data_IF_178803026618
#
_entry.id   IF_178803026618
#
_cell.length_a   1.000
_cell.length_b   1.000
_cell.length_c   1.000
_cell.angle_alpha   90.00
_cell.angle_beta   90.00
_cell.angle_gamma   90.00
#
_symmetry.space_group_name_H-M   'P 1'
#
loop_
_entity.id
_entity.type
_entity.pdbx_description
1 polymer ?
#
# COMPACT_ATOMS: atom_id res chain seq x y z
N UNK A 1 -22.27 23.71 33.88
CA UNK A 1 -22.90 22.81 33.37
C UNK A 1 -21.47 22.20 32.77
N UNK A 2 -20.64 21.41 33.80
CA UNK A 2 -19.49 20.75 33.55
C UNK A 2 -19.39 20.17 32.61
N UNK A 3 -19.01 20.43 31.03
CA UNK A 3 -18.85 19.29 30.10
C UNK A 3 -17.59 18.82 31.02
N UNK A 4 -17.73 17.25 31.19
CA UNK A 4 -16.23 16.71 31.31
C UNK A 4 -16.06 15.45 30.14
N UNK A 5 -15.05 15.71 29.17
CA UNK A 5 -15.02 14.88 28.07
C UNK A 5 -14.43 13.71 28.24
N UNK A 6 -15.24 12.28 28.26
CA UNK A 6 -14.75 11.00 28.61
C UNK A 6 -13.64 10.65 27.69
N UNK A 7 -12.20 10.74 28.30
CA UNK A 7 -11.30 9.93 27.64
C UNK A 7 -11.76 9.53 26.50
N UNK A 8 -10.63 8.86 25.52
CA UNK A 8 -11.27 7.75 24.18
C UNK A 8 -10.63 6.25 25.03
N UNK A 9 -9.86 6.60 26.02
CA UNK A 9 -9.49 5.54 26.52
C UNK A 9 -10.65 4.90 27.56
N UNK A 10 -11.72 5.78 28.07
CA UNK A 10 -12.98 5.81 29.60
C UNK A 10 -13.82 4.89 28.68
N UNK A 11 -14.13 5.67 27.39
CA UNK A 11 -15.01 5.20 26.18
C UNK A 11 -14.80 3.32 25.85
N UNK A 12 -13.30 3.06 25.44
CA UNK A 12 -12.92 1.83 25.42
C UNK A 12 -13.05 0.74 26.57
N UNK A 13 -13.05 1.61 27.69
CA UNK A 13 -13.24 0.45 28.63
C UNK A 13 -15.09 0.51 29.06
N UNK A 14 -15.50 1.53 29.04
CA UNK A 14 -16.88 1.42 29.03
C UNK A 14 -17.52 -0.07 28.14
N UNK A 15 -16.95 -0.05 27.14
CA UNK A 15 -17.60 -0.80 25.92
C UNK A 15 -17.14 -1.72 26.17
N UNK A 16 -15.74 -2.34 26.51
CA UNK A 16 -15.22 -3.78 27.76
C UNK A 16 -16.48 -3.75 28.37
N UNK A 17 -16.72 -2.88 29.69
CA UNK A 17 -17.48 -2.98 30.63
C UNK A 17 -18.63 -3.78 29.82
N UNK A 18 -19.04 -2.79 29.46
CA UNK A 18 -20.79 -3.24 29.06
C UNK A 18 -20.91 -4.67 28.24
N UNK A 19 -19.71 -5.12 26.75
CA UNK A 19 -20.06 -6.07 26.51
C UNK A 19 -19.66 -7.52 27.53
N UNK A 20 -18.60 -7.23 28.52
CA UNK A 20 -18.47 -7.92 29.14
C UNK A 20 -19.82 -8.30 30.38
N UNK A 21 -20.71 -7.15 30.85
CA UNK A 21 -22.11 -7.27 31.48
C UNK A 21 -23.08 -7.96 30.89
N UNK A 22 -22.81 -7.90 29.87
CA UNK A 22 -23.71 -8.28 28.55
C UNK A 22 -23.94 -9.84 28.55
N UNK A 23 -22.29 -10.74 28.36
CA UNK A 23 -22.15 -12.03 28.48
C UNK A 23 -21.96 -12.27 29.95
N UNK A 24 -22.37 -11.84 30.48
CA UNK A 24 -22.48 -12.79 31.84
C UNK A 24 -24.06 -12.36 31.55
N UNK A 25 -25.00 -11.33 31.97
CA UNK A 25 -26.22 -11.27 31.78
C UNK A 25 -27.28 -12.45 31.42
N UNK A 26 -26.57 -12.96 30.26
CA UNK A 26 -26.45 -13.98 29.14
C UNK A 26 -26.32 -15.40 29.94
N UNK A 27 -25.14 -15.43 30.24
CA UNK A 27 -24.30 -16.53 31.01
C UNK A 27 -25.37 -17.00 32.06
N UNK A 28 -25.87 -16.04 32.66
CA UNK A 28 -26.35 -16.08 34.14
C UNK A 28 -27.88 -16.53 34.24
N UNK A 29 -28.08 -16.15 32.67
CA UNK A 29 -30.06 -16.79 32.25
C UNK A 29 -30.10 -17.71 31.75
N UNK A 30 -28.91 -18.14 30.92
CA UNK A 30 -28.41 -19.78 30.44
C UNK A 30 -28.63 -20.25 31.55
N UNK A 31 -27.12 -20.24 32.54
CA UNK A 31 -27.66 -21.05 33.72
C UNK A 31 -28.85 -21.78 34.76
N UNK A 32 -29.65 -20.01 34.52
CA UNK A 32 -30.86 -20.41 35.50
C UNK A 32 -31.84 -21.31 35.00
N UNK A 33 -31.89 -20.96 33.61
CA UNK A 33 -33.05 -21.59 32.76
C UNK A 33 -32.84 -22.30 32.13
N UNK A 34 -31.48 -23.05 31.78
CA UNK A 34 -31.53 -24.99 31.37
C UNK A 34 -30.36 -25.29 31.87
N UNK A 35 -29.19 -24.71 32.66
CA UNK A 35 -28.18 -25.26 33.29
C UNK A 35 -28.63 -26.11 34.42
N UNK A 36 -29.08 -25.28 35.35
CA UNK A 36 -29.81 -25.84 36.78
C UNK A 36 -30.90 -27.17 36.68
N UNK A 37 -31.77 -26.51 35.81
CA UNK A 37 -32.90 -27.69 35.77
C UNK A 37 -32.32 -28.79 34.99
N UNK A 38 -31.23 -29.08 33.98
CA UNK A 38 -30.94 -29.66 33.07
C UNK A 38 -30.17 -30.97 34.32
N UNK A 39 -29.62 -30.16 34.97
CA UNK A 39 -27.95 -30.79 36.07
C UNK A 39 -29.24 -31.51 36.84
N UNK A 40 -29.96 -31.20 37.48
CA UNK A 40 -31.47 -31.46 38.53
C UNK A 40 -32.01 -32.87 37.98
N UNK A 41 -32.52 -32.42 36.55
CA UNK A 41 -33.11 -33.66 36.30
C UNK A 41 -32.29 -34.95 35.62
N UNK A 42 -30.75 -34.65 35.61
CA UNK A 42 -29.92 -35.76 34.70
C UNK A 42 -29.94 -36.25 36.38
N UNK A 43 -29.55 -36.05 37.28
CA UNK A 43 -29.07 -36.83 38.36
C UNK A 43 -30.40 -37.91 39.34
N UNK A 44 -31.62 -36.96 39.03
CA UNK A 44 -32.34 -38.14 39.45
C UNK A 44 -33.01 -38.84 38.49
N UNK A 45 -32.22 -38.99 37.50
CA UNK A 45 -32.44 -40.19 36.26
C UNK A 45 -31.33 -40.88 36.31
N UNK A 46 -30.10 -40.00 37.10
CA UNK A 46 -29.22 -41.62 37.23
C UNK A 46 -29.15 -41.84 38.61
N UNK A 47 -30.24 -41.82 39.45
CA UNK A 47 -30.07 -42.36 40.53
C UNK A 47 -31.69 -43.66 40.38
N UNK A 48 -32.38 -43.40 39.22
CA UNK A 48 -33.55 -44.23 39.03
C UNK A 48 -32.98 -45.71 38.21
N UNK A 49 -32.23 -45.03 37.09
CA UNK A 49 -31.74 -46.28 36.18
C UNK A 49 -30.08 -45.57 35.56
N UNK A 50 -29.30 -46.07 36.31
CA UNK A 50 -28.03 -46.04 36.48
C UNK A 50 -26.99 -46.42 35.05
N UNK A 51 -27.41 -47.69 34.60
CA UNK A 51 -26.77 -48.21 33.18
C UNK A 51 -27.51 -47.21 32.15
N UNK A 52 -29.06 -47.20 31.90
CA UNK A 52 -29.29 -46.32 30.93
C UNK A 52 -28.81 -45.22 30.55
N UNK A 53 -29.02 -44.43 31.50
CA UNK A 53 -28.83 -43.23 31.70
C UNK A 53 -27.10 -42.75 31.33
N UNK A 54 -26.29 -43.51 31.57
CA UNK A 54 -24.53 -44.20 31.27
C UNK A 54 -24.47 -44.08 29.86
N UNK A 55 -25.21 -44.62 28.80
CA UNK A 55 -25.86 -45.35 27.95
C UNK A 55 -25.90 -44.10 26.83
N UNK A 56 -27.02 -43.28 27.38
CA UNK A 56 -27.66 -42.30 26.58
C UNK A 56 -26.16 -41.48 26.42
N UNK A 57 -25.65 -41.08 28.00
CA UNK A 57 -24.80 -40.14 27.91
C UNK A 57 -23.52 -40.64 26.81
N UNK A 58 -23.01 -41.96 26.86
CA UNK A 58 -22.36 -42.05 26.23
C UNK A 58 -22.39 -41.78 24.55
N UNK A 59 -23.78 -42.61 24.15
CA UNK A 59 -24.38 -42.48 22.42
C UNK A 59 -24.11 -40.96 22.36
N UNK A 60 -24.54 -40.22 23.12
CA UNK A 60 -25.20 -38.66 22.81
C UNK A 60 -23.55 -37.70 22.71
N UNK A 61 -22.47 -38.42 23.32
CA UNK A 61 -21.54 -37.52 23.36
C UNK A 61 -20.31 -37.98 22.21
N UNK A 62 -21.10 -39.75 21.67
CA UNK A 62 -20.19 -40.29 20.55
C UNK A 62 -20.74 -39.56 19.24
N UNK A 63 -22.08 -39.02 19.47
CA UNK A 63 -22.92 -38.67 18.55
C UNK A 63 -22.46 -37.33 17.94
N UNK A 64 -22.37 -36.77 19.04
CA UNK A 64 -21.88 -34.91 19.16
C UNK A 64 -20.62 -34.99 18.56
N UNK A 65 -19.79 -35.49 18.69
CA UNK A 65 -18.60 -35.72 18.44
C UNK A 65 -18.36 -35.59 16.52
N UNK A 66 -18.96 -36.19 15.87
CA UNK A 66 -18.54 -35.92 14.73
C UNK A 66 -19.05 -34.85 13.98
N UNK A 67 -20.40 -34.13 14.87
CA UNK A 67 -20.96 -32.93 14.33
C UNK A 67 -20.17 -31.75 14.75
N UNK A 68 -19.43 -32.08 15.97
CA UNK A 68 -18.16 -30.64 16.42
C UNK A 68 -17.22 -30.79 15.59
N UNK A 69 -16.82 -31.91 14.77
CA UNK A 69 -15.40 -32.19 13.86
C UNK A 69 -16.11 -31.80 12.66
N UNK A 70 -16.94 -31.92 12.27
CA UNK A 70 -17.70 -31.43 11.10
C UNK A 70 -17.43 -29.89 10.92
N UNK A 71 -18.61 -28.73 12.16
CA UNK A 71 -17.82 -27.72 12.47
C UNK A 71 -16.36 -26.96 12.31
N UNK A 72 -16.07 -27.73 12.82
CA UNK A 72 -14.38 -27.46 13.10
C UNK A 72 -13.79 -27.76 11.67
N UNK A 73 -13.94 -28.76 11.26
CA UNK A 73 -13.62 -28.78 9.85
C UNK A 73 -13.67 -27.71 8.79
N UNK A 74 -14.77 -27.71 8.78
CA UNK A 74 -15.83 -26.57 8.05
C UNK A 74 -14.95 -24.88 8.06
N UNK A 75 -15.50 -24.90 9.72
CA UNK A 75 -14.72 -23.78 9.92
C UNK A 75 -13.57 -22.97 9.39
N UNK A 76 -12.25 -24.18 9.39
CA UNK A 76 -10.98 -24.64 8.99
C UNK A 76 -10.87 -24.38 7.55
N UNK A 77 -11.71 -25.15 6.82
CA UNK A 77 -11.88 -25.32 5.47
C UNK A 77 -12.06 -23.76 5.11
N UNK A 78 -13.14 -23.06 5.23
CA UNK A 78 -13.29 -21.78 5.22
C UNK A 78 -12.60 -20.30 5.42
N UNK A 79 -11.46 -21.02 6.51
CA UNK A 79 -10.55 -20.04 7.09
C UNK A 79 -9.45 -20.24 5.85
N UNK A 80 -8.88 -21.25 6.02
CA UNK A 80 -7.85 -21.99 4.80
C UNK A 80 -8.54 -21.31 3.40
N UNK A 81 -9.24 -21.28 3.28
CA UNK A 81 -9.72 -20.75 2.04
C UNK A 81 -9.54 -19.18 1.49
N UNK A 82 -9.83 -18.94 2.54
CA UNK A 82 -9.64 -17.32 3.40
C UNK A 82 -8.09 -16.40 2.70
N UNK A 83 -7.76 -17.42 3.63
CA UNK A 83 -5.96 -16.86 3.90
C UNK A 83 -5.28 -17.75 2.37
N UNK A 84 -5.70 -18.52 2.01
CA UNK A 84 -5.16 -18.69 0.46
C UNK A 84 -5.52 -17.33 -0.90
N UNK A 85 -6.93 -17.23 -0.88
CA UNK A 85 -7.78 -16.22 -1.63
C UNK A 85 -6.62 -14.79 -1.18
N UNK A 86 -6.55 -14.50 -0.05
CA UNK A 86 -5.83 -13.26 0.60
C UNK A 86 -4.33 -13.53 -0.07
N UNK A 87 -3.78 -14.55 0.16
CA UNK A 87 -2.21 -14.53 -1.06
C UNK A 87 -2.26 -14.46 -1.96
N UNK A 88 -2.90 -15.12 -3.11
CA UNK A 88 -3.52 -15.06 -4.55
C UNK A 88 -3.50 -13.88 -4.81
N UNK A 89 -4.47 -12.86 -4.11
CA UNK A 89 -4.61 -11.35 -4.58
C UNK A 89 -3.44 -10.37 -4.53
N UNK A 90 -2.66 -10.83 -3.56
CA UNK A 90 -1.63 -10.26 -3.15
C UNK A 90 0.12 -10.58 -4.16
N UNK A 91 -0.07 -11.40 -4.29
CA UNK A 91 0.72 -12.58 -5.54
C UNK A 91 0.66 -11.79 -6.57
N UNK A 92 -1.07 -12.10 -7.38
CA UNK A 92 -1.30 -11.54 -8.58
C UNK A 92 -1.32 -9.58 -8.30
N UNK A 93 -1.39 -8.82 -7.14
CA UNK A 93 -0.73 -7.57 -7.25
C UNK A 93 0.62 -7.19 -7.36
N UNK A 94 1.45 -8.43 -6.84
CA UNK A 94 2.95 -8.06 -6.79
C UNK A 94 3.46 -8.83 -8.09
N UNK A 95 2.99 -9.83 -9.01
CA UNK A 95 2.85 -9.85 -10.17
C UNK A 95 2.62 -8.29 -11.41
N UNK A 96 1.39 -8.21 -10.95
CA UNK A 96 1.25 -7.45 -12.02
C UNK A 96 2.15 -5.95 -11.91
N UNK A 97 2.06 -5.40 -10.61
CA UNK A 97 3.24 -4.23 -10.25
C UNK A 97 4.52 -4.00 -10.98
N UNK A 98 4.73 -5.59 -10.88
CA UNK A 98 6.56 -5.74 -11.37
C UNK A 98 6.53 -6.09 -12.90
N UNK A 99 5.11 -6.60 -13.34
CA UNK A 99 5.36 -6.00 -14.68
C UNK A 99 4.94 -4.83 -15.64
N UNK A 100 4.36 -3.95 -14.78
CA UNK A 100 4.14 -2.68 -15.05
C UNK A 100 5.75 -1.70 -15.12
N UNK A 101 6.33 -2.09 -13.73
CA UNK A 101 7.36 -1.34 -14.02
C UNK A 101 8.40 -1.88 -15.02
N UNK A 102 8.33 -3.08 -15.15
CA UNK A 102 9.20 -3.83 -16.16
C UNK A 102 8.99 -3.17 -17.86
N UNK A 103 7.65 -2.94 -18.30
CA UNK A 103 7.32 -2.49 -18.67
C UNK A 103 7.81 -1.11 -19.21
N UNK A 104 7.33 -0.43 -18.33
CA UNK A 104 8.26 1.32 -17.85
C UNK A 104 9.55 1.51 -17.87
N UNK A 105 10.12 0.57 -17.55
CA UNK A 105 11.54 0.73 -17.34
C UNK A 105 11.84 0.11 -18.78
N UNK A 106 11.61 -0.66 -19.64
CA UNK A 106 11.83 -1.32 -20.70
C UNK A 106 11.31 0.32 -22.33
N UNK A 107 10.38 0.94 -21.95
CA UNK A 107 9.94 2.39 -22.65
C UNK A 107 11.22 2.80 -22.47
N UNK A 108 11.70 3.48 -20.85
CA UNK A 108 12.70 4.58 -20.73
C UNK A 108 13.76 4.14 -21.64
N UNK A 109 14.55 3.14 -21.59
CA UNK A 109 15.27 2.59 -22.39
C UNK A 109 15.14 2.79 -23.49
N UNK A 110 14.26 2.69 -24.58
CA UNK A 110 13.94 2.75 -25.87
C UNK A 110 14.01 3.97 -25.86
N UNK A 111 13.19 4.54 -25.22
CA UNK A 111 13.86 6.30 -25.25
C UNK A 111 14.74 7.09 -25.21
N UNK A 112 15.64 6.31 -24.26
CA UNK A 112 16.64 6.77 -24.27
C UNK A 112 17.69 6.48 -25.38
N UNK A 113 17.11 5.33 -25.64
CA UNK A 113 18.11 4.62 -27.18
C UNK A 113 17.97 5.87 -28.38
N UNK A 114 16.80 5.94 -28.21
CA UNK A 114 15.75 6.81 -29.48
C UNK A 114 16.24 8.05 -29.29
N UNK A 115 16.69 9.03 -28.12
CA UNK A 115 16.90 10.12 -28.32
C UNK A 115 18.47 10.25 -28.19
N UNK A 116 19.63 9.17 -28.06
CA UNK A 116 20.43 9.11 -28.37
C UNK A 116 20.98 9.16 -29.44
N UNK A 117 20.10 8.21 -30.65
CA UNK A 117 19.97 7.88 -31.78
C UNK A 117 19.90 9.23 -32.32
N UNK A 118 19.04 9.92 -32.34
CA UNK A 118 18.26 11.32 -32.54
C UNK A 118 19.16 12.60 -32.40
N UNK A 119 20.13 12.21 -31.54
CA UNK A 119 20.93 13.20 -30.60
C UNK A 119 22.28 13.45 -31.62
N UNK A 120 22.84 11.81 -31.54
CA UNK A 120 23.63 11.86 -32.40
C UNK A 120 23.63 11.71 -33.45
N UNK A 121 22.40 11.52 -34.63
CA UNK A 121 22.32 11.55 -35.73
C UNK A 121 22.30 13.26 -36.35
N UNK A 122 21.56 13.65 -35.46
CA UNK A 122 21.62 15.97 -34.87
C UNK A 122 23.14 16.19 -35.50
N UNK A 123 23.88 15.74 -34.39
CA UNK A 123 25.21 16.11 -34.61
C UNK A 123 26.10 15.77 -35.50
N UNK A 124 25.70 14.24 -36.01
CA UNK A 124 26.35 13.99 -37.38
C UNK A 124 25.75 14.94 -38.27
N UNK A 125 24.92 15.09 -38.44
CA UNK A 125 24.19 16.09 -39.83
C UNK A 125 24.91 17.65 -39.75
N UNK A 126 24.82 18.23 -38.35
CA UNK A 126 24.88 19.36 -37.97
C UNK A 126 26.90 19.26 -38.51
N UNK A 127 27.56 18.55 -38.24
CA UNK A 127 29.52 18.40 -38.34
C UNK A 127 29.29 18.35 -39.77
N UNK A 128 28.27 17.50 -40.54
CA UNK A 128 28.89 17.42 -41.73
C UNK A 128 28.68 18.63 -42.85
N UNK A 129 27.38 19.57 -42.28
CA UNK A 129 27.29 20.45 -43.17
C UNK A 129 28.09 21.55 -42.54
N UNK A 130 28.50 21.91 -41.34
CA UNK A 130 28.99 22.88 -41.36
C UNK A 130 30.90 22.15 -41.98
N UNK A 131 31.17 20.94 -41.87
CA UNK A 131 32.56 20.82 -42.24
C UNK A 131 32.59 21.00 -44.51
N UNK A 132 30.90 20.70 -44.76
CA UNK A 132 30.64 21.02 -46.47
C UNK A 132 30.59 22.78 -46.75
N UNK A 133 30.23 23.58 -45.78
CA UNK A 133 30.34 25.04 -45.67
C UNK A 133 31.97 25.65 -45.39
N UNK A 134 32.60 24.81 -44.58
CA UNK A 134 34.05 25.37 -44.65
C UNK A 134 34.80 24.63 -45.49
N UNK A 135 34.34 23.77 -46.37
CA UNK A 135 34.77 23.14 -47.26
C UNK A 135 34.98 23.98 -48.53
N UNK A 136 33.89 24.51 -48.71
CA UNK A 136 33.28 25.47 -49.56
C UNK A 136 33.88 26.82 -49.97
N UNK A 137 33.90 27.15 -48.58
CA UNK A 137 34.58 28.53 -48.53
C UNK A 137 36.35 28.66 -48.60
N UNK A 138 36.98 27.63 -47.58
CA UNK A 138 38.25 27.65 -47.90
C UNK A 138 39.11 26.81 -48.40
N UNK A 139 38.23 25.49 -49.15
CA UNK A 139 38.86 24.65 -49.66
C UNK A 139 39.43 23.12 -48.60
N UNK A 140 40.44 22.49 -49.17
CA UNK A 140 41.10 21.68 -48.47
C UNK A 140 42.17 22.48 -46.58
N UNK A 141 42.12 23.58 -46.58
CA UNK A 141 42.74 23.75 -45.24
C UNK A 141 41.40 24.24 -44.11
N UNK A 142 39.89 24.23 -44.67
CA UNK A 142 38.66 24.14 -43.91
C UNK A 142 39.05 22.99 -43.05
N UNK A 143 39.22 21.68 -43.57
CA UNK A 143 39.21 20.40 -42.97
C UNK A 143 40.06 20.59 -41.64
N UNK A 144 41.01 20.69 -41.58
CA UNK A 144 42.08 20.75 -40.72
C UNK A 144 41.33 22.17 -39.59
N UNK A 145 40.51 22.79 -39.72
CA UNK A 145 39.88 23.94 -38.95
C UNK A 145 39.10 23.41 -38.21
N UNK A 146 38.35 22.59 -38.76
CA UNK A 146 36.92 22.11 -38.42
C UNK A 146 37.13 21.00 -37.66
N UNK A 147 38.66 19.99 -37.82
CA UNK A 147 39.14 19.12 -36.93
C UNK A 147 39.51 19.42 -35.74
N UNK A 148 39.99 20.89 -35.84
CA UNK A 148 40.76 21.43 -34.35
C UNK A 148 39.10 22.01 -33.65
N UNK A 149 38.45 22.46 -34.31
CA UNK A 149 37.39 22.84 -33.62
C UNK A 149 36.33 21.79 -33.15
N UNK A 150 36.18 20.65 -33.75
CA UNK A 150 35.53 19.46 -33.54
C UNK A 150 36.21 19.17 -31.78
N UNK A 151 37.72 18.41 -31.64
CA UNK A 151 38.29 18.36 -30.99
C UNK A 151 38.06 19.03 -29.76
N UNK A 152 38.10 20.17 -29.76
CA UNK A 152 37.94 21.08 -28.77
C UNK A 152 36.49 21.59 -28.09
N UNK A 153 35.26 20.80 -28.95
CA UNK A 153 34.22 20.81 -28.30
C UNK A 153 34.14 19.24 -27.80
N UNK A 154 34.54 18.23 -28.05
CA UNK A 154 34.75 16.92 -27.79
C UNK A 154 35.48 16.69 -26.52
N UNK A 155 36.29 17.18 -26.19
CA UNK A 155 37.34 17.34 -25.11
C UNK A 155 37.48 18.60 -24.04
N UNK A 156 36.53 19.18 -23.41
CA UNK A 156 35.96 20.18 -22.90
C UNK A 156 37.34 20.20 -21.37
N UNK A 157 37.49 18.96 -21.08
CA UNK A 157 38.33 18.27 -19.96
C UNK A 157 39.60 18.32 -20.22
N UNK A 158 40.01 19.33 -21.10
CA UNK A 158 41.65 19.94 -20.69
C UNK A 158 41.20 20.68 -19.50
N UNK A 159 41.63 20.29 -18.66
CA UNK A 159 41.98 21.08 -17.35
C UNK A 159 42.84 22.27 -17.53
N UNK A 160 42.21 23.71 -17.58
CA UNK A 160 42.59 24.67 -18.18
C UNK A 160 44.42 24.78 -17.63
N UNK A 161 45.02 24.79 -18.82
CA UNK A 161 46.62 24.75 -18.67
C UNK A 161 46.84 25.88 -17.80
N UNK A 162 46.94 25.72 -16.51
CA UNK A 162 47.37 27.12 -15.39
C UNK A 162 48.81 27.89 -16.22
N UNK A 163 48.13 28.85 -16.42
CA UNK A 163 49.07 29.74 -17.75
C UNK A 163 50.11 29.43 -16.36
N UNK A 164 51.02 29.05 -16.94
CA UNK A 164 52.76 28.84 -16.50
C UNK A 164 53.46 29.87 -16.37
N UNK A 165 53.07 30.87 -15.00
CA UNK A 165 53.30 31.98 -14.96
C UNK A 165 55.20 31.99 -14.92
N UNK A 166 55.37 32.53 -16.12
CA UNK A 166 56.49 32.78 -16.99
C UNK A 166 57.22 33.29 -15.56
N UNK A 167 57.73 33.03 -14.75
CA UNK A 167 58.98 33.86 -13.91
C UNK A 167 58.99 34.41 -14.48
N UNK A 168 58.36 35.44 -14.01
CA UNK A 168 58.79 37.14 -14.35
C UNK A 168 60.22 37.66 -13.71
N UNK A 169 61.00 37.60 -14.27
CA UNK A 169 62.39 37.51 -13.81
C UNK A 169 62.39 39.15 -14.02
N UNK A 170 62.17 39.43 -12.28
CA UNK A 170 62.60 40.96 -12.11
C UNK A 170 63.60 41.41 -12.91
N UNK A 171 63.70 42.15 -13.83
CA UNK A 171 64.43 43.31 -14.47
C UNK A 171 64.19 44.69 -13.68
N UNK A 172 64.59 44.96 -12.63
CA UNK A 172 65.19 45.96 -11.77
C UNK A 172 66.07 47.15 -12.61
N UNK A 173 64.66 47.83 -12.97
CA UNK A 173 65.08 49.04 -13.66
C UNK A 173 64.52 50.30 -12.50
N UNK A 174 65.46 50.42 -11.43
CA UNK A 174 64.85 51.65 -10.64
C UNK A 174 65.19 52.73 -11.33
N UNK A 175 63.96 53.67 -11.46
CA UNK A 175 63.90 54.73 -11.68
C UNK A 175 62.14 55.35 -11.22
N UNK A 176 61.92 55.17 -9.51
CA UNK A 176 61.59 56.57 -9.27
C UNK A 176 61.18 57.78 -10.09
N UNK A 177 59.65 57.76 -9.68
CA UNK A 177 58.87 59.29 -9.69
C UNK A 177 57.61 58.92 -8.71
N UNK A 178 57.79 60.04 -8.03
CA UNK A 178 56.77 59.79 -6.45
C UNK A 178 55.31 60.92 -6.81
N UNK A 179 54.63 60.28 -7.28
CA UNK A 179 52.59 61.23 -6.61
C UNK A 179 51.54 59.74 -6.41
N UNK A 180 51.58 59.49 -4.92
CA UNK A 180 50.62 60.26 -3.92
C UNK A 180 49.24 60.44 -4.23
N UNK A 181 48.59 59.49 -3.52
CA UNK A 181 47.27 59.47 -3.22
C UNK A 181 46.09 59.81 -3.84
N UNK A 182 44.39 59.07 -3.80
CA UNK A 182 43.91 58.56 -2.95
C UNK A 182 42.92 58.02 -2.95
N UNK A 183 41.94 57.55 -2.33
CA UNK A 183 40.85 56.80 -2.27
C UNK A 183 40.69 55.42 -2.77
N UNK A 184 40.49 54.50 -1.20
CA UNK A 184 39.43 54.09 -0.43
C UNK A 184 38.04 53.57 -1.36
N UNK A 185 37.42 52.20 -1.50
CA UNK A 185 36.50 51.90 -0.80
C UNK A 185 36.53 50.61 -0.71
N UNK A 186 36.70 50.00 0.77
CA UNK A 186 35.96 48.76 0.91
C UNK A 186 34.93 47.99 0.66
N UNK A 187 35.38 46.51 0.42
CA UNK A 187 33.79 45.54 1.02
C UNK A 187 34.42 44.31 0.57
N UNK A 188 34.93 43.55 1.92
CA UNK A 188 34.28 42.99 3.27
C UNK A 188 32.77 42.17 2.41
N UNK A 189 32.26 40.69 2.92
CA UNK A 189 32.55 39.82 3.68
C UNK A 189 32.07 38.59 3.42
N UNK A 190 32.54 37.59 2.98
CA UNK A 190 32.19 36.35 4.06
C UNK A 190 30.65 35.37 4.48
N UNK A 191 31.08 34.72 4.52
CA UNK A 191 29.74 33.37 5.03
C UNK A 191 29.51 32.28 4.36
N UNK A 192 29.47 31.02 4.21
CA UNK A 192 29.68 30.05 4.88
C UNK A 192 28.56 30.31 5.91
N UNK A 193 27.66 29.33 5.99
CA UNK A 193 26.68 28.04 6.36
C UNK A 193 25.96 26.72 5.75
N UNK A 194 26.20 25.95 5.79
CA UNK A 194 26.52 25.20 6.55
C UNK A 194 24.77 25.11 7.57
N UNK A 195 23.88 24.52 7.34
CA UNK A 195 23.13 24.20 7.86
C UNK A 195 22.73 22.24 7.57
N UNK A 196 23.30 21.56 8.76
CA UNK A 196 22.73 21.14 9.97
C UNK A 196 21.27 19.95 9.81
N UNK A 197 22.14 18.88 10.16
CA UNK A 197 20.73 17.71 10.36
C UNK A 197 20.99 18.03 11.70
N UNK A 198 19.08 18.47 11.65
CA UNK A 198 18.37 18.01 12.98
C UNK A 198 17.47 16.88 13.12
N UNK A 199 17.62 16.29 13.76
CA UNK A 199 16.86 14.91 14.29
C UNK A 199 15.25 15.42 14.49
N UNK A 200 14.21 14.54 14.33
CA UNK A 200 12.91 14.86 15.48
C UNK A 200 12.34 13.63 15.76
N UNK A 201 12.94 13.33 16.71
CA UNK A 201 12.48 11.92 17.60
C UNK A 201 10.92 13.17 18.56
N UNK A 202 10.09 11.93 18.33
CA UNK A 202 8.71 12.17 18.93
C UNK A 202 8.95 12.80 20.59
N UNK A 203 8.28 13.82 20.91
CA UNK A 203 8.61 13.58 22.58
C UNK A 203 6.97 13.50 23.21
N UNK A 204 6.47 12.18 23.68
CA UNK A 204 5.63 12.71 24.90
C UNK A 204 5.19 13.48 25.71
N UNK A 205 4.02 13.77 25.97
CA UNK A 205 2.95 14.62 26.71
C UNK A 205 1.87 14.89 26.66
N UNK A 206 0.96 13.81 27.06
CA UNK A 206 0.23 14.18 28.53
C UNK A 206 -0.18 15.59 28.54
N UNK A 207 -1.48 15.86 28.06
CA UNK A 207 -2.13 16.72 29.03
C UNK A 207 -3.72 16.83 29.36
N UNK A 208 -4.30 16.05 29.89
CA UNK A 208 -5.69 15.97 30.47
C UNK A 208 -6.51 17.66 30.28
N UNK A 209 -7.75 17.46 30.25
CA UNK A 209 -8.58 18.26 30.81
C UNK A 209 -9.98 18.33 30.44
N UNK A 210 -11.01 17.74 30.62
CA UNK A 210 -12.33 18.41 30.59
C UNK A 210 -13.09 18.96 29.67
N UNK A 211 -14.25 18.35 28.67
CA UNK A 211 -15.58 18.82 28.53
C UNK A 211 -16.09 17.70 28.18
N UNK A 212 -17.74 17.41 28.65
CA UNK A 212 -19.25 16.38 28.02
C UNK A 212 -19.79 17.05 27.13
N UNK A 213 -20.52 16.07 26.84
CA UNK A 213 -22.60 16.54 27.07
C UNK A 213 -23.18 15.35 27.54
N UNK A 214 -23.75 15.76 28.10
CA UNK A 214 -24.97 15.19 28.86
C UNK A 214 -25.79 14.59 28.00
N UNK A 215 -27.25 13.82 28.26
CA UNK A 215 -28.46 13.77 27.83
C UNK A 215 -28.42 12.38 26.58
N UNK A 216 -29.89 11.68 26.59
CA UNK A 216 -31.13 11.61 26.88
C UNK A 216 -31.62 10.19 27.38
N UNK A 217 -31.65 9.66 28.32
CA UNK A 217 -32.71 8.38 28.13
C UNK A 217 -33.86 8.55 27.92
N UNK A 218 -34.65 7.67 27.15
CA UNK A 218 -36.30 7.64 27.39
C UNK A 218 -36.36 6.01 27.20
N UNK A 219 -36.59 5.75 28.58
CA UNK A 219 -37.86 4.39 28.98
C UNK A 219 -38.93 4.21 28.48
N UNK A 220 -39.53 3.25 28.00
CA UNK A 220 -40.99 3.51 27.82
C UNK A 220 -41.25 1.97 27.50
N UNK A 221 -41.93 1.09 29.19
CA UNK A 221 -42.25 -0.20 29.24
C UNK A 221 -43.68 0.40 28.84
N UNK A 222 -43.99 -0.28 28.72
CA UNK A 222 -45.29 -0.98 28.06
C UNK A 222 -46.37 -2.35 27.83
N UNK A 223 -46.56 -2.71 28.95
CA UNK A 223 -47.01 -4.15 28.46
C UNK A 223 -48.54 -3.91 27.88
N UNK A 224 -49.36 -4.98 27.50
CA UNK A 224 -50.54 -5.20 27.72
C UNK A 224 -50.92 -6.27 27.10
N UNK A 225 -51.48 -7.29 28.27
CA UNK A 225 -52.61 -8.03 27.38
C UNK A 225 -53.43 -8.61 26.03
N UNK A 226 -53.29 -9.66 25.54
CA UNK A 226 -54.77 -9.82 24.93
C UNK A 226 -54.21 -11.49 23.21
N UNK A 227 -54.95 -12.60 24.23
CA UNK A 227 -54.99 -13.68 22.69
C UNK A 227 -55.71 -13.29 21.82
N UNK A 228 -55.19 -13.78 19.93
CA UNK A 228 -56.21 -13.28 19.07
C UNK A 228 -55.72 -14.56 18.49
N UNK A 229 -56.99 -15.60 18.11
CA UNK A 229 -57.59 -16.44 17.62
C UNK A 229 -57.78 -16.53 15.87
N UNK A 230 -57.09 -17.09 15.33
CA UNK A 230 -57.41 -17.76 13.70
C UNK A 230 -57.33 -16.52 12.67
N UNK A 231 -56.68 -16.81 11.62
CA UNK A 231 -57.22 -16.74 10.33
C UNK A 231 -55.83 -17.18 9.43
N UNK A 232 -56.31 -18.14 8.53
CA UNK A 232 -55.45 -19.18 7.15
C UNK A 232 -55.78 -18.21 6.26
N UNK A 233 -55.16 -17.98 5.42
CA UNK A 233 -55.39 -17.08 4.04
C UNK A 233 -53.73 -17.52 3.58
N UNK A 234 -53.76 -18.73 2.63
CA UNK A 234 -53.26 -18.67 1.24
C UNK A 234 -52.34 -17.68 1.30
N UNK A 235 -50.75 -18.02 0.91
CA UNK A 235 -49.86 -17.44 0.41
C UNK A 235 -49.39 -18.58 -1.27
N UNK A 236 -50.28 -18.69 -1.95
CA UNK A 236 -49.65 -18.46 -3.44
C UNK A 236 -48.69 -17.73 -3.58
N UNK A 237 -47.28 -18.37 -4.02
CA UNK A 237 -46.46 -17.05 -4.41
C UNK A 237 -45.89 -17.90 -5.79
N UNK A 238 -46.32 -17.71 -6.57
CA UNK A 238 -45.58 -17.80 -7.94
C UNK A 238 -43.84 -18.56 -8.43
N UNK A 239 -44.66 -19.41 -8.83
CA UNK A 239 -43.71 -20.16 -10.11
C UNK A 239 -43.39 -19.06 -11.00
N UNK A 240 -42.56 -18.66 -11.36
CA UNK A 240 -41.89 -17.78 -12.57
C UNK A 240 -40.43 -17.76 -12.49
N UNK A 241 -39.68 -18.53 -13.13
CA UNK A 241 -38.37 -17.85 -13.68
C UNK A 241 -37.87 -19.30 -14.47
N UNK A 242 -38.01 -19.45 -15.54
CA UNK A 242 -37.80 -19.48 -16.96
C UNK A 242 -36.25 -18.65 -17.02
N UNK A 243 -35.07 -19.52 -17.17
CA UNK A 243 -33.74 -19.05 -17.99
C UNK A 243 -33.34 -20.52 -19.29
N UNK A 244 -34.05 -20.68 -20.05
CA UNK A 244 -33.66 -21.65 -21.14
C UNK A 244 -32.05 -20.71 -21.61
N UNK A 245 -30.76 -20.93 -21.34
CA UNK A 245 -29.76 -20.53 -21.98
C UNK A 245 -29.46 -22.35 -22.88
N UNK A 246 -29.69 -22.36 -23.59
CA UNK A 246 -28.42 -22.17 -25.04
C UNK A 246 -27.57 -23.02 -24.50
N UNK A 247 -27.71 -24.65 -25.00
CA UNK A 247 -26.54 -25.15 -26.01
C UNK A 247 -25.94 -25.00 -27.17
N UNK A 248 -25.42 -24.64 -27.51
CA UNK A 248 -24.30 -24.36 -28.66
C UNK A 248 -23.08 -24.10 -28.69
N UNK A 249 -22.15 -25.04 -29.37
CA UNK A 249 -21.73 -24.72 -30.21
C UNK A 249 -20.02 -25.27 -29.16
N UNK A 250 -19.04 -25.85 -30.23
CA UNK A 250 -17.64 -26.25 -30.49
C UNK A 250 -17.66 -27.80 -30.86
N UNK A 251 -17.50 -28.09 -31.98
CA UNK A 251 -16.60 -28.32 -33.22
C UNK A 251 -16.14 -29.36 -32.99
N UNK A 252 -15.70 -30.65 -33.35
CA UNK A 252 -15.43 -30.95 -34.43
C UNK A 252 -13.58 -30.71 -34.57
N UNK A 253 -12.82 -31.62 -33.74
CA UNK A 253 -12.09 -32.64 -34.53
C UNK A 253 -11.75 -32.25 -36.31
N UNK A 254 -10.36 -31.25 -36.31
CA UNK A 254 -9.71 -30.95 -37.03
C UNK A 254 -8.60 -31.03 -36.77
N UNK A 255 -8.15 -32.28 -36.83
CA UNK A 255 -6.52 -33.30 -37.13
C UNK A 255 -6.36 -32.88 -38.71
N UNK A 256 -5.01 -32.09 -38.84
CA UNK A 256 -4.49 -32.44 -40.10
C UNK A 256 -2.99 -31.96 -39.85
N UNK A 257 -2.11 -33.24 -40.01
CA UNK A 257 -0.92 -33.26 -39.88
C UNK A 257 -0.71 -33.35 -41.93
N UNK A 258 0.08 -32.49 -41.74
CA UNK A 258 1.06 -32.68 -43.32
C UNK A 258 1.95 -31.66 -43.55
N UNK A 259 3.36 -31.50 -43.44
CA UNK A 259 4.21 -32.37 -44.51
C UNK A 259 4.65 -30.87 -45.25
N UNK A 260 5.97 -30.45 -45.09
CA UNK A 260 7.34 -30.81 -45.88
C UNK A 260 7.30 -30.16 -47.35
N UNK A 261 8.17 -29.47 -46.96
CA UNK A 261 9.55 -29.24 -48.02
C UNK A 261 10.30 -27.74 -47.71
#
# INVERSE_FOLDING_TARGET
MSDQQDTPQEQLTSYFTRSASSVHLYADRFEHQYARPAINTSNAFFTEHPVFSIFIASFSFLSLLPIALFIVLSASAILTFTILAICFIIASSITTLVFFVSVLACTLVTIFCFSVFVTGSLFIAYTLYRLISLTRTYGFRGINIWGSEIVSYIWPLRIPSIPSSSRQRPRNTATVHKHEQAATTDHASSSTSNYDNDDKKPRLSDESHTSSNSTHSQSASGASDGPVIVDEKDTEFSDHSRQSSSAGSGDAIGESVKVEE
#
